data_IF_194136796701
#
_entry.id   IF_194136796701
#
_cell.length_a   1.000
_cell.length_b   1.000
_cell.length_c   1.000
_cell.angle_alpha   90.00
_cell.angle_beta   90.00
_cell.angle_gamma   90.00
#
_symmetry.space_group_name_H-M   'P 1'
#
loop_
_entity.id
_entity.type
_entity.pdbx_description
1 polymer ?
#
# COMPACT_ATOMS: atom_id res chain seq x y z
N UNK A 1 -20.07 28.83 30.80
CA UNK A 1 -18.89 28.32 30.84
C UNK A 1 -18.44 28.28 29.32
N UNK A 2 -17.41 28.95 29.21
CA UNK A 2 -16.48 29.35 27.51
C UNK A 2 -15.83 28.49 27.05
N UNK A 3 -15.20 27.83 26.00
CA UNK A 3 -14.88 27.22 25.51
C UNK A 3 -13.79 27.76 24.59
N UNK A 4 -13.04 27.05 24.30
CA UNK A 4 -11.26 27.76 23.66
C UNK A 4 -10.69 26.69 23.58
N UNK A 5 -10.64 26.99 21.80
CA UNK A 5 -9.26 25.86 20.84
C UNK A 5 -8.03 26.89 21.49
N UNK A 6 -6.72 26.09 21.89
CA UNK A 6 -5.30 26.81 22.38
C UNK A 6 -4.76 26.80 20.53
N UNK A 7 -4.44 27.90 20.13
CA UNK A 7 -3.60 27.89 18.85
C UNK A 7 -2.08 27.94 19.31
N UNK A 8 -1.09 27.69 18.26
CA UNK A 8 0.07 27.97 18.03
C UNK A 8 0.50 28.88 17.24
N UNK A 9 1.82 28.97 17.42
CA UNK A 9 2.40 30.57 16.34
C UNK A 9 1.79 29.91 14.78
N UNK A 10 1.66 29.24 14.09
CA UNK A 10 1.56 28.63 13.11
C UNK A 10 -0.65 28.56 12.95
N UNK A 11 -0.76 28.38 13.64
CA UNK A 11 -2.61 28.62 14.12
C UNK A 11 -2.91 27.08 13.93
N UNK A 12 -2.16 26.23 14.24
CA UNK A 12 -3.15 25.36 14.53
C UNK A 12 -3.22 25.11 15.75
N UNK A 13 -4.00 24.00 16.25
CA UNK A 13 -4.75 23.77 17.68
C UNK A 13 -4.22 22.99 18.08
N UNK A 14 -3.06 23.16 19.10
CA UNK A 14 -2.99 22.59 19.97
C UNK A 14 -3.69 21.40 21.56
N UNK A 15 -4.54 22.52 21.73
CA UNK A 15 -5.66 21.75 22.80
C UNK A 15 -6.67 22.69 23.07
N UNK A 16 -7.58 22.05 23.70
CA UNK A 16 -9.06 22.50 24.05
C UNK A 16 -9.07 22.66 25.30
N UNK A 17 -9.47 23.96 25.97
CA UNK A 17 -10.29 23.87 27.34
C UNK A 17 -10.85 24.34 27.65
N UNK A 18 -11.69 24.70 28.33
CA UNK A 18 -13.15 25.13 29.22
C UNK A 18 -12.79 26.08 30.60
N UNK A 19 -13.44 27.45 30.38
CA UNK A 19 -13.13 28.37 31.55
C UNK A 19 -14.63 28.65 32.22
N UNK A 20 -15.15 28.83 33.38
CA UNK A 20 -15.85 29.67 33.79
C UNK A 20 -16.11 31.54 33.40
N UNK A 21 -15.10 31.95 33.22
CA UNK A 21 -15.07 33.30 33.00
C UNK A 21 -14.12 33.41 31.17
N UNK A 22 -14.30 34.43 30.85
CA UNK A 22 -13.67 35.31 29.68
C UNK A 22 -12.25 35.28 29.60
N UNK A 23 -11.57 34.55 28.77
CA UNK A 23 -10.25 34.86 28.62
C UNK A 23 -9.89 35.60 27.53
N UNK A 24 -8.92 36.67 27.51
CA UNK A 24 -8.55 37.43 26.65
C UNK A 24 -7.10 36.86 26.19
N UNK A 25 -6.97 36.45 25.48
CA UNK A 25 -5.60 35.84 24.77
C UNK A 25 -5.44 35.73 23.29
N UNK A 26 -4.88 36.00 22.53
CA UNK A 26 -4.69 36.35 20.74
C UNK A 26 -4.40 34.36 20.60
N UNK A 27 -3.88 33.58 21.27
CA UNK A 27 -3.93 32.00 21.05
C UNK A 27 -4.93 31.30 21.82
N UNK A 28 -5.84 31.97 21.95
CA UNK A 28 -7.35 30.94 22.43
C UNK A 28 -8.81 31.96 21.73
N UNK A 29 -8.67 31.05 20.58
CA UNK A 29 -9.75 30.93 20.24
C UNK A 29 -11.37 30.80 20.79
N UNK A 30 -12.79 31.36 21.13
CA UNK A 30 -13.48 30.88 21.35
C UNK A 30 -14.43 30.28 20.58
N UNK A 31 -14.45 28.84 21.10
CA UNK A 31 -15.85 27.86 20.40
C UNK A 31 -16.71 27.66 21.02
N UNK A 32 -18.01 27.22 20.25
CA UNK A 32 -19.45 27.29 20.54
C UNK A 32 -19.62 25.81 21.81
N UNK A 33 -18.51 25.16 21.78
CA UNK A 33 -18.63 23.73 22.26
C UNK A 33 -17.02 23.27 22.57
N UNK A 34 -17.12 22.62 23.66
CA UNK A 34 -15.83 21.46 24.04
C UNK A 34 -15.89 20.50 22.78
N UNK A 35 -14.80 20.55 21.98
CA UNK A 35 -14.44 20.24 20.74
C UNK A 35 -12.98 19.68 20.29
N UNK A 36 -12.94 18.19 21.46
CA UNK A 36 -11.63 18.01 21.07
C UNK A 36 -11.37 17.53 19.57
N UNK A 37 -12.12 17.08 18.69
CA UNK A 37 -11.55 17.07 17.28
C UNK A 37 -10.92 18.22 16.34
N UNK A 38 -11.05 19.01 17.13
CA UNK A 38 -10.31 20.13 16.27
C UNK A 38 -8.75 20.44 16.49
N UNK A 39 -8.19 19.84 17.19
CA UNK A 39 -6.73 19.26 17.55
C UNK A 39 -6.14 19.00 16.63
N UNK A 40 -5.15 19.88 15.96
CA UNK A 40 -4.63 19.13 14.80
C UNK A 40 -5.28 20.17 13.60
N UNK A 41 -5.95 20.43 13.67
CA UNK A 41 -6.73 21.64 12.27
C UNK A 41 -5.65 23.00 12.83
N UNK A 42 -5.99 23.51 11.45
CA UNK A 42 -5.41 24.83 11.63
C UNK A 42 -6.55 26.06 11.19
N UNK A 43 -6.34 27.39 12.18
CA UNK A 43 -7.25 28.15 12.50
C UNK A 43 -7.09 29.18 11.25
N UNK A 44 -7.93 29.21 9.85
CA UNK A 44 -7.59 30.83 9.12
C UNK A 44 -8.87 31.18 8.98
N UNK A 45 -8.76 32.66 8.84
CA UNK A 45 -9.81 33.23 8.37
C UNK A 45 -11.35 32.73 9.23
N UNK A 46 -11.20 32.60 10.42
CA UNK A 46 -12.59 32.30 11.58
C UNK A 46 -12.75 30.84 11.42
N UNK A 47 -11.56 30.37 10.66
CA UNK A 47 -12.76 29.06 10.52
C UNK A 47 -11.70 27.46 10.71
N UNK A 48 -11.89 26.23 11.65
CA UNK A 48 -11.15 25.35 11.58
C UNK A 48 -10.62 24.77 10.40
N UNK A 49 -9.70 24.42 9.73
CA UNK A 49 -9.53 23.72 8.47
C UNK A 49 -8.29 22.04 8.48
N UNK A 50 -8.29 21.14 7.89
CA UNK A 50 -7.40 20.50 8.25
C UNK A 50 -5.88 21.03 7.45
N UNK A 51 -4.78 20.06 8.48
CA UNK A 51 -3.60 21.06 7.98
C UNK A 51 -3.45 20.60 6.51
N UNK A 52 -3.40 21.46 5.63
CA UNK A 52 -2.54 20.95 3.74
C UNK A 52 -1.67 19.99 4.01
N UNK A 53 -1.51 18.62 3.48
CA UNK A 53 -0.10 18.14 3.55
C UNK A 53 0.76 19.03 2.89
N UNK A 54 2.06 18.42 2.83
CA UNK A 54 2.90 18.82 2.14
C UNK A 54 3.11 18.14 0.92
N UNK A 55 3.70 18.13 -0.12
CA UNK A 55 3.47 17.68 -1.34
C UNK A 55 4.50 15.97 -1.29
N UNK A 56 5.44 16.30 -0.13
CA UNK A 56 6.45 14.89 -0.01
C UNK A 56 5.62 14.14 1.18
N UNK A 57 4.57 14.93 1.76
CA UNK A 57 3.76 13.78 2.87
C UNK A 57 3.11 13.11 1.69
N UNK A 58 2.28 14.23 0.49
CA UNK A 58 1.28 13.23 -0.19
C UNK A 58 2.24 12.20 -1.15
N UNK A 59 3.46 12.23 -1.15
CA UNK A 59 4.28 11.26 -2.16
C UNK A 59 4.29 10.01 -0.82
N UNK A 60 4.74 10.28 0.37
CA UNK A 60 5.24 9.20 1.03
C UNK A 60 3.83 8.60 1.46
N UNK A 61 2.05 9.28 1.46
CA UNK A 61 1.05 8.20 1.48
C UNK A 61 0.74 7.72 0.39
N UNK A 62 0.90 8.15 -1.01
CA UNK A 62 0.41 6.81 -1.92
C UNK A 62 1.61 6.31 -2.46
N UNK A 63 3.03 6.10 -2.06
CA UNK A 63 4.10 5.05 -1.64
C UNK A 63 3.85 3.66 -1.50
N UNK A 64 2.89 4.51 0.07
CA UNK A 64 2.05 3.12 0.84
C UNK A 64 0.79 2.90 -0.08
N UNK A 65 0.06 3.53 -0.19
CA UNK A 65 -0.74 3.01 -1.28
C UNK A 65 -0.88 2.38 -1.81
N UNK A 66 0.12 2.35 -3.68
CA UNK A 66 0.90 1.62 -4.29
C UNK A 66 1.27 0.50 -3.73
N UNK A 67 2.09 0.59 -2.49
CA UNK A 67 2.44 -0.95 -1.73
C UNK A 67 1.70 -1.61 -1.08
N UNK A 68 0.51 -1.15 -0.74
CA UNK A 68 -0.80 -1.92 0.01
C UNK A 68 -1.36 -2.53 -1.00
N UNK A 69 -2.01 -1.85 -2.15
CA UNK A 69 -2.36 -1.90 -3.84
C UNK A 69 -1.67 -3.72 -4.01
N UNK A 70 -0.30 -3.46 -4.16
CA UNK A 70 0.34 -4.34 -4.89
C UNK A 70 0.47 -5.57 -3.87
N UNK A 71 0.24 -5.47 -2.65
CA UNK A 71 0.34 -6.59 -2.13
C UNK A 71 -1.14 -7.48 -1.53
N UNK A 72 -2.46 -6.48 -1.88
CA UNK A 72 -3.48 -6.84 -2.19
C UNK A 72 -3.64 -7.66 -3.57
N UNK A 73 -2.86 -6.99 -4.47
CA UNK A 73 -3.02 -8.00 -5.63
C UNK A 73 -2.24 -9.75 -5.61
N UNK A 74 -1.38 -9.12 -4.94
CA UNK A 74 -0.37 -10.39 -5.04
C UNK A 74 -1.14 -11.37 -4.25
N UNK A 75 -1.37 -11.42 -2.98
CA UNK A 75 -2.22 -11.88 -2.14
C UNK A 75 -3.69 -12.35 -2.75
N UNK A 76 -4.63 -11.56 -3.15
CA UNK A 76 -5.62 -11.67 -3.88
C UNK A 76 -5.13 -12.85 -5.33
N UNK A 77 -4.02 -13.26 -5.81
CA UNK A 77 -4.10 -14.15 -6.39
C UNK A 77 -3.50 -15.62 -5.94
N UNK A 78 -2.36 -15.51 -5.11
CA UNK A 78 -2.23 -16.80 -4.04
C UNK A 78 -3.55 -17.24 -3.33
N UNK A 79 -4.78 -16.63 -3.13
CA UNK A 79 -5.22 -17.23 -1.93
C UNK A 79 -6.34 -18.18 -3.23
N UNK A 80 -6.24 -17.99 -4.62
CA UNK A 80 -6.89 -19.00 -5.10
C UNK A 80 -6.13 -20.43 -5.25
N UNK A 81 -5.04 -20.77 -4.72
CA UNK A 81 -4.44 -21.58 -4.88
C UNK A 81 -4.11 -22.48 -3.32
N UNK A 82 -3.88 -23.67 -2.99
CA UNK A 82 -4.22 -24.57 -1.63
C UNK A 82 -2.80 -23.59 -0.81
N UNK A 83 -2.32 -23.82 0.22
CA UNK A 83 -1.41 -23.22 1.03
C UNK A 83 -0.59 -24.02 0.77
N UNK A 84 -0.64 -25.21 0.90
CA UNK A 84 0.55 -26.07 0.61
C UNK A 84 1.22 -26.05 -1.36
N UNK A 85 0.29 -25.65 -1.82
CA UNK A 85 0.99 -25.25 -3.85
C UNK A 85 2.02 -24.15 -3.22
N UNK A 86 1.03 -22.90 -2.45
CA UNK A 86 1.82 -21.84 -1.80
C UNK A 86 3.10 -21.96 -1.55
N UNK A 87 3.19 -22.47 -0.67
CA UNK A 87 4.67 -22.62 -0.10
C UNK A 87 5.90 -22.95 -1.04
N UNK A 88 5.55 -23.73 -2.32
CA UNK A 88 6.19 -24.46 -2.59
C UNK A 88 6.24 -23.58 -4.24
N UNK A 89 5.68 -22.66 -4.58
CA UNK A 89 5.14 -21.75 -5.41
C UNK A 89 6.86 -21.01 -5.97
N UNK A 90 7.71 -20.75 -5.29
CA UNK A 90 8.82 -20.11 -5.77
C UNK A 90 10.14 -21.53 -6.52
N UNK A 91 10.04 -22.63 -5.72
CA UNK A 91 11.22 -23.37 -5.88
C UNK A 91 10.59 -24.10 -7.39
N UNK A 92 8.96 -24.47 -7.53
CA UNK A 92 8.67 -24.55 -8.62
C UNK A 92 8.48 -23.62 -9.77
N UNK A 93 8.36 -22.58 -9.36
CA UNK A 93 8.26 -21.48 -10.41
C UNK A 93 9.79 -21.39 -10.79
N UNK A 94 11.22 -21.34 -10.16
CA UNK A 94 12.53 -21.54 -10.40
C UNK A 94 12.60 -22.07 -11.57
N UNK A 95 12.12 -24.02 -10.63
CA UNK A 95 12.46 -25.32 -11.89
C UNK A 95 11.46 -24.55 -13.20
N UNK A 96 10.15 -24.85 -13.37
CA UNK A 96 9.90 -24.56 -14.51
C UNK A 96 10.65 -23.70 -15.37
N UNK A 97 10.63 -22.07 -15.25
CA UNK A 97 11.85 -21.36 -15.73
C UNK A 97 12.85 -21.86 -16.33
N UNK A 98 13.98 -22.53 -15.03
CA UNK A 98 15.28 -23.26 -15.62
C UNK A 98 14.85 -24.44 -16.53
N UNK A 99 13.89 -25.01 -16.21
CA UNK A 99 13.08 -26.39 -17.79
C UNK A 99 12.73 -25.74 -18.93
N UNK A 100 12.46 -24.24 -19.22
CA UNK A 100 11.91 -23.20 -20.39
C UNK A 100 13.35 -23.28 -20.82
N UNK A 101 14.31 -22.82 -20.18
CA UNK A 101 15.75 -22.55 -20.80
C UNK A 101 16.55 -23.43 -21.38
N UNK A 102 16.32 -24.64 -20.57
CA UNK A 102 17.38 -26.07 -20.50
C UNK A 102 16.07 -27.01 -20.05
N UNK A 103 15.56 -27.63 -21.27
CA UNK A 103 14.87 -29.13 -21.67
C UNK A 103 15.59 -30.21 -20.19
N UNK A 104 16.94 -30.28 -19.73
CA UNK A 104 17.62 -31.04 -19.36
C UNK A 104 17.51 -30.95 -17.94
N UNK A 105 17.11 -29.84 -17.43
CA UNK A 105 17.12 -28.76 -15.80
C UNK A 105 16.28 -29.73 -15.22
N UNK A 106 16.66 -29.89 -13.98
CA UNK A 106 15.84 -31.01 -12.89
C UNK A 106 14.62 -30.39 -12.63
N UNK A 107 13.55 -31.16 -12.00
CA UNK A 107 11.97 -30.27 -11.57
C UNK A 107 11.58 -31.15 -10.28
N UNK A 108 12.51 -31.50 -9.39
CA UNK A 108 11.88 -32.46 -8.37
C UNK A 108 10.90 -31.63 -7.46
N UNK A 109 10.67 -30.08 -6.94
CA UNK A 109 9.31 -30.06 -6.86
C UNK A 109 8.16 -30.02 -7.71
N UNK A 110 8.50 -29.86 -8.75
CA UNK A 110 7.08 -30.20 -9.70
C UNK A 110 7.04 -31.45 -9.80
N UNK A 111 8.19 -32.50 -9.70
CA UNK A 111 7.56 -33.97 -10.12
C UNK A 111 7.50 -34.21 -8.88
N UNK A 112 7.47 -34.17 -7.43
CA UNK A 112 6.97 -34.54 -6.34
C UNK A 112 5.78 -33.85 -6.62
N UNK A 113 5.15 -33.09 -6.78
CA UNK A 113 3.62 -32.51 -6.61
C UNK A 113 2.68 -33.61 -8.02
N UNK A 114 3.38 -34.39 -8.87
CA UNK A 114 2.59 -35.07 -9.60
C UNK A 114 2.45 -36.34 -8.55
N UNK A 115 1.06 -36.36 -9.51
CA UNK A 115 0.85 -38.35 -9.07
C UNK A 115 1.82 -39.27 -9.33
N UNK A 116 1.80 -40.72 -8.56
CA UNK A 116 3.25 -41.41 -9.02
C UNK A 116 2.28 -41.90 -10.47
N UNK A 117 3.66 -42.38 -11.05
CA UNK A 117 3.46 -42.62 -12.39
C UNK A 117 2.74 -42.09 -13.25
N UNK A 118 2.94 -40.60 -13.29
CA UNK A 118 2.25 -39.32 -14.13
C UNK A 118 2.93 -39.63 -15.80
N UNK A 119 2.29 -39.91 -16.73
CA UNK A 119 2.88 -39.41 -17.90
C UNK A 119 4.00 -38.27 -18.64
N UNK A 120 5.00 -38.44 -19.20
CA UNK A 120 5.56 -37.21 -20.02
C UNK A 120 4.65 -36.10 -20.08
N UNK A 121 3.33 -36.38 -21.06
CA UNK A 121 2.41 -35.19 -21.24
C UNK A 121 2.52 -34.85 -19.76
N UNK A 122 1.42 -35.43 -18.92
CA UNK A 122 1.11 -34.09 -17.42
C UNK A 122 2.36 -33.60 -17.25
N UNK A 123 3.26 -34.22 -16.82
CA UNK A 123 4.88 -33.22 -16.85
C UNK A 123 4.97 -31.84 -17.46
N UNK A 124 4.77 -32.20 -18.54
CA UNK A 124 4.77 -31.35 -19.67
C UNK A 124 3.69 -30.44 -19.27
N UNK A 125 2.34 -30.70 -19.26
CA UNK A 125 1.47 -29.53 -18.66
C UNK A 125 1.69 -29.04 -17.25
N UNK A 126 2.03 -29.47 -16.30
CA UNK A 126 2.44 -29.07 -15.22
C UNK A 126 3.15 -28.17 -15.12
N UNK A 127 5.10 -28.53 -15.56
CA UNK A 127 5.40 -27.55 -16.32
C UNK A 127 5.01 -26.21 -16.69
N UNK A 128 4.29 -26.20 -17.96
CA UNK A 128 3.92 -25.43 -18.39
C UNK A 128 2.72 -24.64 -17.60
N UNK A 129 2.13 -25.07 -16.61
CA UNK A 129 0.98 -24.32 -15.97
C UNK A 129 2.10 -23.51 -14.69
N UNK A 130 2.60 -24.24 -14.11
CA UNK A 130 4.00 -23.52 -12.92
C UNK A 130 4.26 -22.25 -13.95
N UNK A 131 5.11 -22.74 -14.93
CA UNK A 131 5.70 -21.59 -15.98
C UNK A 131 5.02 -20.27 -15.72
N UNK A 132 3.84 -20.53 -16.15
CA UNK A 132 2.55 -19.22 -16.77
C UNK A 132 2.33 -18.45 -15.03
N UNK A 133 2.10 -18.86 -14.58
CA UNK A 133 1.83 -18.56 -12.94
C UNK A 133 3.02 -18.27 -12.46
N UNK A 134 4.23 -18.02 -12.98
CA UNK A 134 5.06 -17.44 -12.56
C UNK A 134 5.47 -16.32 -12.89
N UNK A 135 5.45 -16.43 -14.24
CA UNK A 135 5.45 -15.26 -15.51
C UNK A 135 4.06 -13.59 -14.89
N UNK A 136 2.89 -14.47 -14.35
CA UNK A 136 1.49 -13.85 -13.81
C UNK A 136 2.27 -13.12 -12.96
N UNK A 137 2.92 -13.70 -11.65
CA UNK A 137 3.85 -13.92 -10.61
C UNK A 137 4.84 -12.00 -10.85
N UNK A 138 5.52 -12.37 -12.01
CA UNK A 138 6.86 -11.59 -12.29
C UNK A 138 5.90 -9.71 -12.62
N UNK A 139 5.15 -10.37 -13.22
CA UNK A 139 3.94 -8.95 -14.11
C UNK A 139 4.00 -8.14 -13.24
N UNK A 140 2.76 -8.53 -12.09
CA UNK A 140 2.67 -8.33 -11.34
C UNK A 140 3.56 -7.19 -10.35
N UNK A 141 4.70 -7.67 -9.72
CA UNK A 141 5.94 -7.51 -9.58
C UNK A 141 6.44 -6.41 -10.63
N UNK A 142 6.19 -6.16 -11.79
CA UNK A 142 6.79 -5.39 -12.72
C UNK A 142 5.89 -4.07 -12.67
N UNK A 143 4.41 -4.13 -12.79
CA UNK A 143 3.45 -3.44 -12.20
C UNK A 143 3.76 -2.40 -10.86
N UNK A 144 3.99 -2.84 -10.06
CA UNK A 144 4.02 -2.41 -8.58
C UNK A 144 5.62 -1.62 -9.04
N UNK A 145 6.30 -1.81 -9.51
CA UNK A 145 7.59 -1.40 -9.42
C UNK A 145 7.33 -0.29 -10.50
N UNK A 146 7.21 -0.44 -11.13
CA UNK A 146 6.41 0.95 -11.72
C UNK A 146 5.49 1.93 -11.32
N UNK A 147 4.82 1.51 -10.84
CA UNK A 147 4.13 2.48 -9.89
C UNK A 147 4.98 3.21 -9.24
N UNK A 148 5.71 2.53 -8.28
CA UNK A 148 7.03 3.37 -7.56
C UNK A 148 7.75 4.07 -7.96
N UNK A 149 8.06 3.61 -8.80
CA UNK A 149 8.98 4.60 -9.82
C UNK A 149 8.27 5.79 -10.35
N UNK A 150 7.05 5.91 -10.76
CA UNK A 150 6.01 6.95 -10.96
C UNK A 150 6.12 7.98 -9.67
N UNK A 151 5.66 7.48 -8.38
CA UNK A 151 5.55 8.36 -7.39
C UNK A 151 6.95 9.02 -7.16
N UNK A 152 8.21 7.75 -7.34
CA UNK A 152 9.47 8.79 -7.03
C UNK A 152 9.31 10.02 -8.06
N UNK A 153 9.10 9.97 -9.04
CA UNK A 153 9.55 10.37 -10.39
C UNK A 153 8.35 11.58 -10.35
N UNK A 154 7.14 11.92 -9.60
CA UNK A 154 6.47 12.98 -10.06
C UNK A 154 6.69 14.01 -9.45
N UNK A 155 6.65 14.87 -9.90
CA UNK A 155 6.92 16.30 -9.50
C UNK A 155 5.72 17.57 -9.60
N UNK A 156 4.23 16.75 -9.78
CA UNK A 156 3.14 17.74 -9.16
C UNK A 156 2.11 16.72 -8.70
N UNK A 157 1.32 17.15 -7.80
CA UNK A 157 0.25 16.71 -7.11
C UNK A 157 -0.99 16.08 -8.57
N UNK A 158 -1.12 16.84 -9.41
CA UNK A 158 -1.42 15.86 -10.62
C UNK A 158 -1.04 14.98 -10.84
N UNK A 159 0.16 15.15 -11.06
CA UNK A 159 0.90 13.22 -11.50
C UNK A 159 0.61 12.32 -10.73
N UNK A 160 0.87 12.83 -9.19
CA UNK A 160 0.49 12.15 -8.23
C UNK A 160 -0.99 11.42 -8.25
N UNK A 161 -1.59 12.13 -8.49
CA UNK A 161 -3.16 11.83 -8.02
C UNK A 161 -3.38 10.68 -8.92
N UNK A 162 -2.67 10.95 -10.57
CA UNK A 162 -2.66 10.14 -11.76
C UNK A 162 -2.53 8.37 -11.33
N UNK A 163 -2.18 8.40 -10.81
CA UNK A 163 -0.71 6.75 -10.27
C UNK A 163 -2.02 6.41 -9.85
N UNK A 164 -2.12 5.00 -10.19
CA UNK A 164 -3.22 3.58 -9.91
C UNK A 164 -2.58 2.71 -9.37
#
# INVERSE_FOLDING_TARGET
MKNYAQINNDGIVVGIQSSPSEIVNDSLIEIESYDPTLIGKVYIDGTFTEVAKSFAELKALKFIEVKIKADEYYNNYLSQFPLSEQETFKQRGSEAIAYKSDNTALTPYIDASLPVNSTAEARAIEINSVYEKSLYIATLGGIARDARTQVENCTTIEELNNIQ
#
